data_IF_256584023769
#
_entry.id   IF_256584023769
#
_cell.length_a   1.000
_cell.length_b   1.000
_cell.length_c   1.000
_cell.angle_alpha   90.00
_cell.angle_beta   90.00
_cell.angle_gamma   90.00
#
_symmetry.space_group_name_H-M   'P 1'
#
loop_
_entity.id
_entity.type
_entity.pdbx_description
1 polymer ?
#
# COMPACT_ATOMS: atom_id res chain seq x y z
N UNK A 1 -8.71 -18.78 -4.41
CA UNK A 1 -7.82 -18.57 -3.85
C UNK A 1 -6.91 -19.39 -3.36
N UNK A 2 -5.71 -20.44 -3.42
CA UNK A 2 -5.06 -21.31 -2.70
C UNK A 2 -4.67 -20.70 -1.46
N UNK A 3 -4.29 -21.44 -0.57
CA UNK A 3 -3.05 -21.01 0.51
C UNK A 3 -1.66 -20.35 0.59
N UNK A 4 -1.53 -21.08 -1.08
CA UNK A 4 -0.37 -20.69 -2.01
C UNK A 4 -0.26 -19.34 -2.42
N UNK A 5 -1.88 -19.06 -3.06
CA UNK A 5 -1.94 -17.38 -3.66
C UNK A 5 -2.00 -16.03 -2.46
N UNK A 6 -2.39 -16.85 -1.26
CA UNK A 6 -2.66 -16.03 -0.21
C UNK A 6 -1.42 -15.76 0.32
N UNK A 7 -0.05 -16.62 0.76
CA UNK A 7 1.22 -16.35 1.05
C UNK A 7 1.98 -15.49 0.24
N UNK A 8 1.82 -15.69 -1.56
CA UNK A 8 2.73 -14.79 -2.16
C UNK A 8 2.26 -13.22 -2.05
N UNK A 9 0.99 -13.38 -2.36
CA UNK A 9 0.20 -11.89 -2.60
C UNK A 9 0.28 -11.20 -1.11
N UNK A 10 0.75 -11.38 -0.18
CA UNK A 10 0.67 -11.27 1.15
C UNK A 10 2.58 -10.51 1.40
N UNK A 11 3.06 -11.82 0.95
CA UNK A 11 4.83 -11.28 1.38
C UNK A 11 5.59 -10.59 0.69
N UNK A 12 5.45 -10.84 -0.64
CA UNK A 12 6.21 -9.76 -1.44
C UNK A 12 5.52 -8.22 -1.34
N UNK A 13 4.45 -8.03 -1.76
CA UNK A 13 3.87 -6.88 -1.44
C UNK A 13 3.88 -5.91 -0.32
N UNK A 14 3.72 -6.87 0.92
CA UNK A 14 3.85 -5.80 1.98
C UNK A 14 5.23 -5.51 2.86
N UNK A 15 6.29 -6.73 2.09
CA UNK A 15 7.64 -6.46 2.22
C UNK A 15 8.27 -5.31 1.66
N UNK A 16 7.91 -5.22 0.39
CA UNK A 16 7.86 -4.13 -0.60
C UNK A 16 7.47 -2.92 0.01
N UNK A 17 6.34 -2.78 0.64
CA UNK A 17 5.78 -1.32 1.05
C UNK A 17 6.53 -0.59 2.32
N UNK A 18 6.94 -2.02 3.36
CA UNK A 18 7.84 -1.44 4.57
C UNK A 18 8.91 -1.31 4.12
N UNK A 19 9.95 -1.96 3.08
CA UNK A 19 11.21 -1.76 2.88
C UNK A 19 11.11 0.00 1.91
N UNK A 20 10.23 0.49 1.36
CA UNK A 20 9.72 1.93 0.60
C UNK A 20 9.86 2.65 1.92
N UNK A 21 9.11 2.15 2.73
CA UNK A 21 8.65 3.30 3.97
C UNK A 21 10.00 3.48 4.96
N UNK A 22 10.64 2.41 5.14
CA UNK A 22 11.76 3.24 5.87
C UNK A 22 12.64 3.64 5.53
N UNK A 23 12.97 3.56 3.64
CA UNK A 23 13.84 4.59 2.90
C UNK A 23 13.30 5.22 2.58
N UNK A 24 12.00 5.53 2.71
CA UNK A 24 11.51 7.46 2.66
C UNK A 24 11.45 8.23 4.05
N UNK A 25 11.22 7.52 5.11
CA UNK A 25 11.22 7.65 6.63
C UNK A 25 12.75 8.29 7.39
N UNK A 26 13.83 6.94 6.31
CA UNK A 26 15.40 7.53 6.92
C UNK A 26 15.73 8.54 6.30
N UNK A 27 15.31 9.07 5.01
CA UNK A 27 15.56 9.92 4.19
C UNK A 27 15.23 11.54 4.42
N UNK A 28 13.97 11.33 5.58
CA UNK A 28 13.28 12.81 5.58
C UNK A 28 13.03 13.35 6.93
N UNK A 29 14.52 13.47 7.95
CA UNK A 29 13.95 13.53 9.40
C UNK A 29 13.16 14.32 10.04
N UNK A 30 12.10 14.95 9.60
CA UNK A 30 11.10 15.87 10.13
C UNK A 30 9.96 14.73 9.70
N UNK A 31 9.74 13.97 9.01
CA UNK A 31 8.73 12.77 8.96
C UNK A 31 8.91 11.97 10.11
N UNK A 32 10.38 11.71 10.39
CA UNK A 32 11.02 10.51 11.34
C UNK A 32 10.34 10.90 12.74
N UNK A 33 10.83 12.40 12.80
CA UNK A 33 10.41 12.98 14.12
C UNK A 33 8.77 12.69 14.36
N UNK A 34 8.10 13.47 13.60
CA UNK A 34 6.95 13.58 13.53
C UNK A 34 6.04 12.00 13.65
N UNK A 35 6.34 11.35 13.16
CA UNK A 35 5.71 9.66 13.42
C UNK A 35 6.47 9.40 15.11
N UNK A 36 7.31 9.65 14.76
CA UNK A 36 7.94 9.16 16.52
C UNK A 36 7.50 9.78 17.60
N UNK A 37 7.03 11.42 17.76
CA UNK A 37 5.80 11.86 18.37
C UNK A 37 4.53 11.49 18.84
N UNK A 38 4.11 10.71 17.70
CA UNK A 38 2.65 10.82 17.52
C UNK A 38 2.64 9.09 17.59
N UNK A 39 3.55 8.72 18.14
CA UNK A 39 3.46 7.13 18.30
C UNK A 39 3.86 7.58 20.37
N UNK A 40 4.54 8.40 20.59
CA UNK A 40 5.14 8.70 21.67
C UNK A 40 3.32 8.80 22.68
N UNK A 41 2.95 9.57 21.66
CA UNK A 41 1.97 10.34 22.78
C UNK A 41 0.26 9.40 22.42
N UNK A 42 0.24 8.63 21.70
CA UNK A 42 -0.97 7.62 21.30
C UNK A 42 -0.47 6.46 22.25
N UNK A 43 1.05 5.63 22.17
CA UNK A 43 1.00 4.17 22.66
C UNK A 43 2.19 4.59 23.76
N UNK A 44 3.11 5.55 24.13
CA UNK A 44 4.04 5.41 24.77
C UNK A 44 5.86 4.72 24.56
N UNK A 45 6.25 5.18 25.41
CA UNK A 45 7.84 5.23 24.87
C UNK A 45 8.15 3.56 24.85
N UNK A 46 7.27 3.00 26.48
CA UNK A 46 7.96 1.65 26.97
C UNK A 46 7.02 0.75 26.34
N UNK A 47 6.24 1.03 25.43
CA UNK A 47 5.29 -0.20 25.21
C UNK A 47 5.08 -0.41 23.90
N UNK A 48 4.00 -1.81 23.36
CA UNK A 48 4.10 -2.49 21.99
C UNK A 48 2.98 -1.59 21.57
N UNK A 49 3.15 -1.32 20.31
CA UNK A 49 2.17 -1.08 18.67
C UNK A 49 1.53 -2.04 19.07
N UNK A 50 0.19 -1.92 19.51
CA UNK A 50 -1.03 -3.18 19.40
C UNK A 50 -1.79 -2.71 17.97
N UNK A 51 -2.80 -3.29 17.36
CA UNK A 51 -3.82 -2.69 16.32
C UNK A 51 -4.78 -2.05 16.74
N UNK A 52 -5.14 -1.97 17.93
CA UNK A 52 -5.95 -1.09 18.46
C UNK A 52 -5.78 0.38 18.38
N UNK A 53 -4.20 0.46 17.94
CA UNK A 53 -3.91 1.86 17.72
C UNK A 53 -4.12 2.70 16.91
N UNK A 54 -4.06 1.38 15.61
CA UNK A 54 -3.84 2.42 14.71
C UNK A 54 -4.73 3.43 14.05
N UNK A 55 -6.23 3.52 14.86
CA UNK A 55 -7.22 4.23 14.36
C UNK A 55 -6.52 5.54 14.96
N UNK A 56 -5.56 5.79 15.94
CA UNK A 56 -4.97 6.56 16.57
C UNK A 56 -3.94 7.35 16.42
N UNK A 57 -3.44 6.85 14.86
CA UNK A 57 -1.95 7.14 14.48
C UNK A 57 -2.48 7.58 12.59
N UNK A 58 -2.92 8.89 12.84
CA UNK A 58 -3.32 9.31 11.82
C UNK A 58 -2.52 9.79 10.88
N UNK A 59 -0.89 10.44 10.89
CA UNK A 59 -0.02 10.54 10.69
C UNK A 59 0.89 9.64 9.75
N UNK A 60 0.84 8.31 10.87
CA UNK A 60 1.62 7.47 10.52
C UNK A 60 0.98 6.60 9.14
N UNK A 61 -0.28 6.86 9.60
CA UNK A 61 -1.35 6.33 8.08
C UNK A 61 -1.09 6.89 7.06
N UNK A 62 -1.30 8.36 7.28
CA UNK A 62 -0.68 9.65 6.12
C UNK A 62 0.36 8.91 5.41
N UNK A 63 1.70 8.79 5.90
CA UNK A 63 2.90 8.31 5.33
C UNK A 63 2.47 6.87 4.78
N UNK A 64 2.12 6.17 5.49
CA UNK A 64 1.45 4.98 4.42
C UNK A 64 1.18 4.88 3.05
N UNK A 65 0.15 5.89 2.90
CA UNK A 65 -1.04 6.28 1.70
C UNK A 65 0.30 7.02 0.69
N UNK A 66 0.91 7.72 1.38
CA UNK A 66 2.31 8.98 0.42
C UNK A 66 3.24 7.72 0.27
N UNK A 67 3.72 6.84 0.49
CA UNK A 67 4.57 6.06 0.37
C UNK A 67 3.91 5.09 -0.65
N UNK A 68 2.55 4.21 -0.61
CA UNK A 68 1.83 3.74 -1.59
C UNK A 68 1.68 4.41 -3.23
N UNK A 69 1.49 5.77 -2.30
CA UNK A 69 1.36 6.98 -3.52
C UNK A 69 2.13 6.89 -4.73
N UNK A 70 3.52 7.20 -3.89
CA UNK A 70 4.94 7.43 -4.39
C UNK A 70 5.53 5.86 -5.05
N UNK A 71 5.70 4.85 -4.88
CA UNK A 71 6.17 3.74 -4.72
C UNK A 71 5.04 2.75 -4.74
N UNK A 72 4.03 2.58 -5.59
CA UNK A 72 2.86 1.71 -5.93
C UNK A 72 3.51 0.35 -6.03
N UNK A 73 3.31 -0.68 -5.57
CA UNK A 73 3.87 -2.57 -4.98
C UNK A 73 3.91 -2.93 -6.48
N UNK A 74 2.61 -2.47 -7.32
CA UNK A 74 2.17 -2.76 -8.21
C UNK A 74 2.01 -1.87 -9.23
N UNK A 75 2.49 -1.06 -9.93
CA UNK A 75 2.08 0.16 -10.76
C UNK A 75 1.61 -0.34 -11.69
N UNK A 76 1.28 -1.12 -12.36
CA UNK A 76 0.44 -1.82 -13.33
C UNK A 76 -1.09 -2.46 -13.00
N UNK A 77 -1.35 -2.78 -11.34
CA UNK A 77 -2.01 -3.70 -11.06
C UNK A 77 -1.98 -5.16 -11.36
N UNK A 78 -3.11 -5.94 -10.95
CA UNK A 78 -3.21 -7.31 -11.46
C UNK A 78 -3.43 -7.27 -13.04
N UNK A 79 -3.56 -8.10 -13.79
CA UNK A 79 -3.85 -7.71 -15.65
C UNK A 79 -5.55 -8.22 -15.21
N UNK A 80 -6.58 -7.16 -15.54
CA UNK A 80 -7.51 -7.33 -16.12
C UNK A 80 -7.77 -8.06 -17.03
N UNK A 81 -9.14 -9.02 -17.31
CA UNK A 81 -9.89 -9.58 -18.43
C UNK A 81 -11.29 -9.51 -18.12
N UNK A 82 -11.81 -8.80 -19.60
CA UNK A 82 -13.41 -8.50 -19.45
C UNK A 82 -14.02 -9.80 -20.19
N UNK A 83 -15.15 -10.75 -19.55
CA UNK A 83 -15.53 -12.18 -19.47
C UNK A 83 -16.40 -11.41 -20.93
N UNK A 84 -16.61 -10.37 -21.44
CA UNK A 84 -17.96 -9.91 -22.56
C UNK A 84 -17.00 -8.74 -23.26
N UNK A 85 -17.18 -8.54 -24.47
CA UNK A 85 -17.20 -6.92 -24.87
C UNK A 85 -17.61 -5.92 -24.82
N UNK A 86 -16.61 -4.97 -23.94
CA UNK A 86 -16.89 -3.42 -23.04
C UNK A 86 -17.05 -2.66 -23.91
N UNK A 87 -17.31 -1.24 -23.04
CA UNK A 87 -16.92 -0.18 -23.89
C UNK A 87 -16.30 0.72 -22.61
N UNK A 88 -15.34 1.39 -23.07
CA UNK A 88 -14.38 1.24 -21.46
C UNK A 88 -14.01 3.02 -22.03
N UNK A 89 -14.18 4.12 -21.85
CA UNK A 89 -13.81 5.30 -21.83
C UNK A 89 -14.04 5.66 -23.47
N UNK A 90 -15.48 4.89 -24.35
CA UNK A 90 -16.06 5.28 -25.51
C UNK A 90 -15.43 4.44 -26.49
N UNK A 91 -14.22 3.57 -25.56
CA UNK A 91 -13.88 2.77 -27.00
C UNK A 91 -14.50 1.12 -26.72
N UNK A 92 -14.70 0.59 -27.75
CA UNK A 92 -14.87 -0.95 -27.26
C UNK A 92 -13.55 -1.84 -27.09
N UNK A 93 -13.76 -2.50 -25.78
CA UNK A 93 -13.01 -3.37 -25.52
C UNK A 93 -12.96 -4.77 -25.75
N UNK A 94 -12.50 -5.67 -27.04
CA UNK A 94 -12.81 -7.22 -26.85
C UNK A 94 -13.14 -8.02 -25.71
N UNK A 95 -13.82 -8.91 -25.64
CA UNK A 95 -14.13 -9.99 -24.59
C UNK A 95 -12.52 -10.74 -24.63
N UNK A 96 -11.78 -10.70 -23.88
CA UNK A 96 -10.06 -11.73 -23.80
C UNK A 96 -9.77 -11.06 -23.92
N UNK A 97 -9.58 -9.41 -24.02
CA UNK A 97 -8.03 -8.14 -23.90
C UNK A 97 -7.72 -8.41 -22.93
N UNK A 98 -6.07 -8.61 -22.43
CA UNK A 98 -5.32 -8.33 -21.23
C UNK A 98 -5.39 -7.03 -20.99
N UNK A 99 -6.18 -6.29 -20.15
CA UNK A 99 -6.42 -4.56 -19.65
C UNK A 99 -5.18 -4.70 -18.60
N UNK A 100 -4.68 -3.67 -18.38
CA UNK A 100 -3.74 -3.53 -17.35
C UNK A 100 -3.85 -1.38 -16.94
N UNK A 101 -3.86 -1.25 -15.78
CA UNK A 101 -4.58 -0.21 -15.41
C UNK A 101 -3.17 0.67 -14.15
N UNK A 102 -2.41 1.54 -15.26
CA UNK A 102 -1.82 2.39 -14.80
C UNK A 102 -1.60 3.05 -13.54
N UNK A 103 -1.35 2.47 -12.47
CA UNK A 103 -1.30 3.63 -11.47
C UNK A 103 -0.72 4.94 -10.96
#
# INVERSE_FOLDING_TARGET
MSNLDMVVAGSDTSSSTIEFAMAEIMQKPEVMKRVQEELEIVVGKDNIVEESHIHHLPYLHAVMKEVLRLHPVLPLLVPHCPSETSIVGGHTIPKGSIMFVNE
#
